data_IF_880592259466
#
_entry.id   IF_880592259466
#
_cell.length_a   1.000
_cell.length_b   1.000
_cell.length_c   1.000
_cell.angle_alpha   90.00
_cell.angle_beta   90.00
_cell.angle_gamma   90.00
#
_symmetry.space_group_name_H-M   'P 1'
#
loop_
_entity.id
_entity.type
_entity.pdbx_description
1 polymer ?
#
# COMPACT_ATOMS: atom_id res chain seq x y z
N UNK A 1 -3.22 16.73 7.96
CA UNK A 1 -3.32 15.42 8.43
C UNK A 1 -2.32 14.75 9.03
N UNK A 2 -1.70 14.26 9.65
CA UNK A 2 0.07 13.67 9.81
C UNK A 2 -0.17 12.32 9.48
N UNK A 3 0.37 11.54 8.83
CA UNK A 3 0.24 10.25 8.32
C UNK A 3 1.61 9.58 8.51
N UNK A 4 2.09 8.37 9.56
CA UNK A 4 3.41 8.50 9.55
C UNK A 4 4.12 8.02 8.30
N UNK A 5 5.74 8.33 8.62
CA UNK A 5 6.48 8.07 7.24
C UNK A 5 6.51 7.00 6.60
N UNK A 6 6.46 6.17 6.97
CA UNK A 6 6.63 4.60 6.26
C UNK A 6 5.43 4.57 5.99
N UNK A 7 4.35 4.86 6.64
CA UNK A 7 2.76 4.58 5.61
C UNK A 7 2.46 5.25 4.57
N UNK A 8 3.42 6.40 4.71
CA UNK A 8 3.40 7.80 3.75
C UNK A 8 4.27 6.52 2.58
N UNK A 9 5.43 6.52 3.16
CA UNK A 9 6.36 5.79 1.75
C UNK A 9 5.76 4.97 1.01
N UNK A 10 5.39 3.83 1.89
CA UNK A 10 4.22 2.87 1.26
C UNK A 10 3.35 2.80 0.01
N UNK A 11 2.77 4.33 0.70
CA UNK A 11 1.57 4.46 -0.15
C UNK A 11 2.02 5.12 -1.34
N UNK A 12 3.14 5.85 -1.50
CA UNK A 12 3.88 6.78 -2.37
C UNK A 12 4.40 5.60 -3.74
N UNK A 13 5.22 4.18 -2.72
CA UNK A 13 5.80 3.21 -3.68
C UNK A 13 4.49 2.45 -4.42
N UNK A 14 3.74 2.00 -3.95
CA UNK A 14 2.21 1.74 -4.67
C UNK A 14 1.71 2.46 -5.69
N UNK A 15 2.00 3.99 -5.38
CA UNK A 15 1.07 4.86 -6.07
C UNK A 15 2.15 4.75 -7.98
N UNK A 16 3.38 4.44 -7.67
CA UNK A 16 4.36 4.99 -8.42
C UNK A 16 4.17 3.55 -9.53
N UNK A 17 3.98 2.23 -8.89
CA UNK A 17 3.87 0.89 -9.29
C UNK A 17 2.14 0.47 -10.09
N UNK A 18 1.23 1.20 -9.15
CA UNK A 18 -0.08 0.59 -9.94
C UNK A 18 -0.84 1.91 -10.78
N UNK A 19 -0.04 3.53 -10.60
CA UNK A 19 -0.72 4.42 -10.92
C UNK A 19 -1.20 5.66 -9.96
N UNK A 20 -1.20 6.62 -9.55
CA UNK A 20 -1.70 7.44 -8.74
C UNK A 20 -3.35 7.26 -8.63
N UNK A 21 -3.69 7.13 -9.96
CA UNK A 21 -5.50 7.37 -9.99
C UNK A 21 -5.79 5.99 -9.17
N UNK A 22 -5.71 4.82 -9.24
CA UNK A 22 -6.05 3.51 -8.61
C UNK A 22 -5.21 3.44 -6.96
N UNK A 23 -4.19 4.30 -6.70
CA UNK A 23 -3.51 4.25 -5.70
C UNK A 23 -5.00 5.05 -4.45
N UNK A 24 -4.75 6.64 -5.00
CA UNK A 24 -5.77 7.10 -4.49
C UNK A 24 -7.22 7.32 -4.42
N UNK A 25 -7.61 5.81 -5.16
CA UNK A 25 -9.33 5.49 -5.11
C UNK A 25 -9.11 3.72 -4.29
N UNK A 26 -7.96 3.77 -3.66
CA UNK A 26 -8.16 2.41 -2.86
C UNK A 26 -8.49 2.37 -1.46
N UNK A 27 -8.76 1.29 -1.08
CA UNK A 27 -9.07 0.92 0.07
C UNK A 27 -8.20 1.84 1.30
N UNK A 28 -7.13 1.15 0.82
CA UNK A 28 -5.67 1.76 1.62
C UNK A 28 -6.10 3.06 2.18
N UNK A 29 -5.91 4.21 1.05
CA UNK A 29 -6.35 5.75 1.41
C UNK A 29 -7.82 5.68 2.19
N UNK A 30 -8.64 4.95 1.97
CA UNK A 30 -9.87 4.87 3.43
C UNK A 30 -9.68 4.94 4.65
N UNK A 31 -8.38 3.84 4.72
CA UNK A 31 -8.03 3.46 6.12
C UNK A 31 -6.77 4.71 6.12
N UNK A 32 -6.48 5.00 5.58
CA UNK A 32 -5.13 6.23 5.97
C UNK A 32 -6.63 6.99 6.33
N UNK A 33 -7.21 7.78 5.75
CA UNK A 33 -8.03 8.56 6.44
C UNK A 33 -9.12 8.49 7.39
N UNK A 34 -8.91 7.56 7.93
CA UNK A 34 -9.85 7.21 8.74
C UNK A 34 -8.27 6.63 10.36
N UNK A 35 -7.25 6.89 9.86
CA UNK A 35 -5.60 6.95 10.66
C UNK A 35 -6.01 5.66 10.86
N UNK A 36 -6.37 4.45 10.45
CA UNK A 36 -6.45 3.37 10.72
C UNK A 36 -4.76 2.80 9.84
N UNK A 37 -4.05 2.48 11.01
CA UNK A 37 -2.56 2.76 9.65
C UNK A 37 -2.02 1.65 9.54
N UNK A 38 -2.81 0.29 10.92
CA UNK A 38 -2.35 -1.04 10.50
C UNK A 38 -2.91 -1.17 9.20
N UNK A 39 -4.10 -1.24 9.40
CA UNK A 39 -5.65 -1.42 8.46
C UNK A 39 -5.31 -1.47 7.07
N UNK A 40 -4.07 -0.19 6.77
CA UNK A 40 -4.21 0.62 5.76
C UNK A 40 -2.89 -0.29 5.06
N UNK A 41 -1.87 -0.21 5.92
CA UNK A 41 -0.99 -1.66 5.28
C UNK A 41 -1.27 -2.99 5.22
N UNK A 42 -2.19 -3.59 5.92
CA UNK A 42 -2.46 -5.00 5.61
C UNK A 42 -2.99 -4.96 3.69
N UNK A 43 -3.99 -3.88 3.19
CA UNK A 43 -4.07 -3.76 1.90
C UNK A 43 -2.69 -4.14 0.89
N UNK A 44 -2.13 -3.67 1.48
CA UNK A 44 -0.40 -3.89 0.46
C UNK A 44 -0.61 -5.23 -0.18
N UNK A 45 -1.11 -6.13 0.17
CA UNK A 45 -0.77 -7.51 -0.47
C UNK A 45 -1.69 -7.80 -1.93
N UNK A 46 -2.62 -7.10 -1.67
CA UNK A 46 -3.67 -7.12 -2.75
C UNK A 46 -3.32 -6.45 -4.07
N UNK A 47 -2.09 -5.87 -4.37
CA UNK A 47 -1.73 -5.57 -5.12
C UNK A 47 -0.58 -6.06 -5.74
N UNK A 48 -1.19 -7.36 -6.37
CA UNK A 48 -0.22 -8.76 -6.27
C UNK A 48 -0.69 -9.20 -7.93
N UNK A 49 -1.65 -8.84 -8.56
CA UNK A 49 -2.06 -8.99 -10.26
C UNK A 49 -1.83 -7.87 -10.73
N UNK A 50 -1.15 -8.23 -11.85
CA UNK A 50 -1.40 -7.28 -13.13
C UNK A 50 -2.77 -8.24 -13.99
N UNK A 51 -3.67 -7.06 -14.63
CA UNK A 51 -4.70 -7.99 -15.57
C UNK A 51 -5.23 -9.18 -15.22
N UNK A 52 -5.34 -9.34 -13.73
CA UNK A 52 -6.22 -10.17 -12.93
C UNK A 52 -4.99 -11.41 -13.08
N UNK A 53 -3.62 -11.42 -13.36
CA UNK A 53 -2.68 -12.43 -13.07
C UNK A 53 -1.96 -12.19 -11.89
N UNK A 54 -1.73 -12.94 -11.07
CA UNK A 54 -0.46 -13.31 -10.15
C UNK A 54 0.53 -13.04 -10.47
N UNK A 55 1.38 -11.98 -9.90
CA UNK A 55 2.96 -11.70 -10.51
C UNK A 55 3.87 -11.84 -9.51
N UNK A 56 4.84 -12.59 -9.07
CA UNK A 56 5.52 -13.46 -8.15
C UNK A 56 6.34 -12.25 -7.51
N UNK A 57 7.00 -11.13 -8.67
CA UNK A 57 7.39 -10.10 -8.28
C UNK A 57 7.02 -8.71 -8.01
N UNK A 58 5.21 -8.46 -7.98
CA UNK A 58 5.37 -7.77 -7.19
C UNK A 58 4.81 -8.15 -5.61
N UNK A 59 4.33 -9.64 -5.64
CA UNK A 59 3.85 -10.42 -4.27
C UNK A 59 5.66 -9.84 -3.49
N UNK A 60 6.53 -10.31 -3.92
CA UNK A 60 7.90 -9.69 -3.06
C UNK A 60 7.89 -8.02 -2.31
N UNK A 61 7.66 -7.68 -3.36
CA UNK A 61 7.55 -5.99 -3.58
C UNK A 61 6.26 -5.45 -2.17
N UNK A 62 5.46 -5.94 -2.31
CA UNK A 62 4.24 -5.67 -1.32
C UNK A 62 4.65 -6.41 -0.27
N UNK A 63 5.38 -7.69 0.29
CA UNK A 63 5.71 -8.16 1.71
C UNK A 63 6.66 -7.19 2.02
N UNK A 64 7.67 -6.49 1.24
CA UNK A 64 8.66 -6.00 1.79
C UNK A 64 8.07 -3.86 2.01
N UNK A 65 6.70 -3.54 1.21
CA UNK A 65 6.04 -2.16 1.65
C UNK A 65 5.24 -2.55 2.93
N UNK A 66 4.75 -3.89 2.91
CA UNK A 66 3.86 -4.45 3.83
C UNK A 66 4.98 -4.08 5.64
N UNK A 67 6.21 -4.75 5.36
CA UNK A 67 7.30 -4.98 6.32
C UNK A 67 7.38 -3.46 7.02
N UNK A 68 7.62 -2.71 5.80
CA UNK A 68 8.08 -1.25 6.23
C UNK A 68 6.98 -0.41 6.72
N UNK A 69 5.52 -0.89 6.01
CA UNK A 69 4.58 0.34 6.72
C UNK A 69 4.55 0.10 7.67
N UNK A 70 4.27 -1.21 8.35
CA UNK A 70 4.05 -1.90 9.83
C UNK A 70 4.89 -1.12 11.07
N UNK A 71 6.24 -1.28 10.39
CA UNK A 71 7.32 -0.60 11.22
C UNK A 71 6.58 1.05 11.65
N UNK A 72 6.44 1.89 11.24
CA UNK A 72 5.59 3.12 11.41
C UNK A 72 4.25 3.11 11.87
N UNK A 73 3.66 2.12 11.44
CA UNK A 73 2.29 1.98 11.66
C UNK A 73 2.10 1.91 13.51
#
# INVERSE_FOLDING_TARGET
>A
MSVPQNVYDALVSLAFNVGTGNACGSTMVKFINQKRWREACYQLPRWVYVKGVFNPGLDNRRARELSWCLKGA
#
